data_IF_186360029891
#
_entry.id   IF_186360029891
#
_cell.length_a   1.000
_cell.length_b   1.000
_cell.length_c   1.000
_cell.angle_alpha   90.00
_cell.angle_beta   90.00
_cell.angle_gamma   90.00
#
_symmetry.space_group_name_H-M   'P 1'
#
loop_
_entity.id
_entity.type
_entity.pdbx_description
1 polymer ?
#
# COMPACT_ATOMS: atom_id res chain seq x y z
N UNK A 1 13.84 -15.57 -7.32
CA UNK A 1 14.52 -14.56 -6.78
C UNK A 1 14.33 -14.90 -5.05
N UNK A 2 13.03 -14.46 -4.73
CA UNK A 2 12.84 -14.35 -3.20
C UNK A 2 12.95 -16.32 -2.01
N UNK A 3 13.09 -16.67 -3.42
CA UNK A 3 13.52 -18.42 -2.35
C UNK A 3 14.87 -18.35 -2.59
N UNK A 4 15.76 -17.84 -3.24
CA UNK A 4 17.38 -17.72 -3.08
C UNK A 4 18.06 -16.43 -2.46
N UNK A 5 17.18 -15.91 -1.88
CA UNK A 5 17.69 -14.52 -1.45
C UNK A 5 16.05 -14.30 -0.57
N UNK A 6 15.91 -14.41 0.62
CA UNK A 6 14.44 -14.21 1.42
C UNK A 6 14.63 -12.98 1.70
N UNK A 7 15.58 -12.49 2.44
CA UNK A 7 16.10 -10.79 2.73
C UNK A 7 16.16 -9.63 1.70
N UNK A 8 16.16 -10.04 0.44
CA UNK A 8 15.96 -9.18 -0.23
C UNK A 8 14.69 -8.50 -0.67
N UNK A 9 14.59 -7.24 -0.25
CA UNK A 9 13.42 -6.68 0.00
C UNK A 9 12.47 -6.50 -1.83
N UNK A 10 13.49 -5.84 -2.68
CA UNK A 10 12.90 -5.62 -3.96
C UNK A 10 12.31 -6.52 -4.62
N UNK A 11 12.97 -7.75 -4.44
CA UNK A 11 11.94 -9.13 -4.94
C UNK A 11 11.04 -9.41 -4.67
N UNK A 12 10.41 -9.21 -3.17
CA UNK A 12 9.13 -9.11 -2.84
C UNK A 12 8.36 -7.97 -3.32
N UNK A 13 9.19 -6.78 -3.50
CA UNK A 13 8.41 -5.91 -4.02
C UNK A 13 8.01 -6.06 -5.72
N UNK A 14 8.68 -6.36 -6.49
CA UNK A 14 8.57 -6.97 -7.99
C UNK A 14 7.33 -8.13 -8.00
N UNK A 15 7.23 -9.01 -6.82
CA UNK A 15 6.39 -9.93 -7.16
C UNK A 15 4.70 -9.42 -6.62
N UNK A 16 5.18 -8.18 -5.44
CA UNK A 16 3.97 -7.65 -4.81
C UNK A 16 2.91 -6.70 -6.06
N UNK A 17 4.06 -6.26 -6.99
CA UNK A 17 3.68 -5.39 -8.02
C UNK A 17 2.90 -5.99 -9.12
N UNK A 18 3.40 -7.55 -9.18
CA UNK A 18 2.64 -8.30 -10.53
C UNK A 18 1.63 -8.86 -9.90
N UNK A 19 1.09 -9.47 -8.55
CA UNK A 19 0.27 -9.78 -7.95
C UNK A 19 -0.43 -8.60 -8.08
N UNK A 20 -1.00 -7.46 -7.78
CA UNK A 20 -1.45 -6.44 -8.09
C UNK A 20 -2.35 -6.30 -8.85
N UNK A 21 -1.38 -6.28 -10.20
CA UNK A 21 -1.42 -6.00 -11.46
C UNK A 21 -2.69 -7.78 -12.04
N UNK A 22 -2.28 -8.39 -11.50
CA UNK A 22 -3.23 -10.17 -11.26
C UNK A 22 -4.07 -9.48 -10.87
N UNK A 23 -4.81 -8.48 -9.97
CA UNK A 23 -6.00 -8.27 -9.06
C UNK A 23 -5.66 -9.14 -7.75
N UNK A 24 -4.36 -9.80 -7.44
CA UNK A 24 -4.70 -11.12 -6.36
C UNK A 24 -4.00 -10.55 -4.94
N UNK A 25 -4.93 -9.15 -4.74
CA UNK A 25 -4.67 -7.73 -3.95
C UNK A 25 -3.82 -8.54 -2.71
N UNK A 26 -4.54 -10.07 -1.92
CA UNK A 26 -4.65 -10.10 -1.08
C UNK A 26 -3.13 -10.95 -0.55
N UNK A 27 -2.54 -11.14 -1.62
CA UNK A 27 -1.32 -12.00 -1.92
C UNK A 27 -0.30 -11.19 -1.92
N UNK A 28 -0.75 -9.68 -2.90
CA UNK A 28 0.04 -8.73 -2.86
C UNK A 28 0.34 -7.98 -1.76
N UNK A 29 -0.64 -7.66 -0.79
CA UNK A 29 -0.54 -7.25 0.74
C UNK A 29 0.63 -8.23 1.16
N UNK A 30 0.22 -9.55 1.00
CA UNK A 30 1.20 -10.17 2.22
C UNK A 30 2.87 -9.70 1.61
N UNK A 31 3.35 -9.99 0.47
CA UNK A 31 4.00 -9.44 0.16
C UNK A 31 5.03 -8.36 0.28
N UNK A 32 4.08 -7.07 -0.14
CA UNK A 32 4.04 -5.46 0.55
C UNK A 32 4.72 -5.70 2.21
N UNK A 33 3.68 -6.23 2.83
CA UNK A 33 3.92 -6.44 4.33
C UNK A 33 5.67 -6.93 4.64
N UNK A 34 5.96 -8.02 4.13
CA UNK A 34 7.36 -9.19 4.00
C UNK A 34 8.86 -7.83 3.34
N UNK A 35 8.15 -6.98 2.36
CA UNK A 35 8.79 -5.87 2.07
C UNK A 35 9.25 -4.77 3.49
N UNK A 36 7.87 -4.51 3.82
CA UNK A 36 8.09 -3.34 5.06
C UNK A 36 8.80 -4.05 6.03
N UNK A 37 8.78 -5.64 6.52
CA UNK A 37 9.33 -5.79 7.82
C UNK A 37 10.87 -6.02 7.22
N UNK A 38 11.52 -6.10 6.27
CA UNK A 38 12.80 -6.38 6.00
C UNK A 38 13.26 -4.56 5.25
N UNK A 39 12.13 -3.57 5.45
CA UNK A 39 12.75 -2.41 5.18
C UNK A 39 11.90 -1.17 5.03
N UNK A 40 11.69 -1.30 6.46
CA UNK A 40 10.33 -0.22 7.19
C UNK A 40 9.94 1.23 6.33
N UNK A 41 11.48 1.67 5.41
CA UNK A 41 11.10 2.78 4.77
C UNK A 41 10.98 2.41 3.68
N UNK A 42 10.65 1.32 2.79
CA UNK A 42 10.13 1.18 1.63
C UNK A 42 8.87 1.52 1.47
N UNK A 43 8.93 3.15 0.61
CA UNK A 43 7.64 3.64 0.47
C UNK A 43 7.05 3.38 -1.01
N UNK A 44 7.76 2.28 -1.56
CA UNK A 44 7.04 1.78 -3.09
C UNK A 44 6.19 0.58 -2.23
N UNK A 45 6.44 -0.13 -1.56
CA UNK A 45 5.39 -0.98 -1.04
C UNK A 45 4.42 -0.60 0.36
N UNK A 46 4.90 0.44 0.65
CA UNK A 46 3.75 1.67 1.08
C UNK A 46 2.46 2.00 0.65
N UNK A 47 3.17 2.65 -0.75
CA UNK A 47 2.10 3.24 -1.76
C UNK A 47 0.99 1.79 -2.40
N UNK A 48 2.15 0.50 -2.36
CA UNK A 48 1.84 -0.55 -2.81
C UNK A 48 0.67 -1.19 -1.62
N UNK A 49 0.34 -1.31 -0.97
CA UNK A 49 -0.60 -1.49 0.60
C UNK A 49 -1.49 -0.38 0.02
N UNK A 50 -1.14 0.63 0.04
CA UNK A 50 -2.78 1.65 -0.03
C UNK A 50 -3.41 1.30 -1.33
N UNK A 51 -2.81 0.43 -2.41
CA UNK A 51 -3.59 0.36 -3.72
C UNK A 51 -3.81 -0.72 -3.76
N UNK A 52 -3.44 -1.61 -2.94
CA UNK A 52 -4.54 -3.66 -2.92
C UNK A 52 -5.24 -3.16 -1.88
N UNK A 53 -5.08 -1.97 -1.20
CA UNK A 53 -6.53 -2.20 -0.23
C UNK A 53 -7.67 -1.34 -0.85
N UNK A 54 -7.20 -0.06 -1.48
CA UNK A 54 -8.57 0.05 -1.90
C UNK A 54 -9.15 -0.74 -3.49
N UNK A 55 -7.75 -1.87 -3.87
CA UNK A 55 -8.55 -3.00 -5.02
C UNK A 55 -9.19 -4.21 -4.41
N UNK A 56 -8.97 -3.94 -2.79
CA UNK A 56 -10.20 -4.98 -1.71
C UNK A 56 -11.59 -3.76 -1.17
N UNK A 57 -11.69 -2.71 -1.77
CA UNK A 57 -12.47 -1.57 -1.07
C UNK A 57 -12.28 -1.47 0.49
N UNK A 58 -11.10 -1.45 1.11
CA UNK A 58 -10.71 -1.24 2.56
C UNK A 58 -10.26 0.03 2.28
N UNK A 59 -11.11 1.33 2.50
CA UNK A 59 -10.70 2.45 2.53
C UNK A 59 -10.03 3.14 3.85
N UNK A 60 -10.38 2.79 4.98
CA UNK A 60 -9.58 2.33 6.21
C UNK A 60 -8.00 2.20 5.94
N UNK A 61 -8.00 0.82 5.64
CA UNK A 61 -6.54 0.65 5.60
C UNK A 61 -5.37 0.73 4.14
N UNK A 62 -6.56 1.41 3.44
CA UNK A 62 -5.72 2.17 2.24
C UNK A 62 -5.31 3.77 2.59
N UNK A 63 -5.85 4.41 3.71
CA UNK A 63 -5.41 6.19 4.15
C UNK A 63 -4.38 5.22 4.72
N UNK A 64 -4.52 4.75 6.08
CA UNK A 64 -3.78 4.56 6.61
C UNK A 64 -1.83 4.46 6.23
N UNK A 65 -2.13 3.31 4.78
CA UNK A 65 -0.53 2.74 4.24
C UNK A 65 -0.47 4.06 3.08
N UNK A 66 -1.31 5.25 2.68
CA UNK A 66 -0.77 6.51 2.60
C UNK A 66 -0.27 7.51 3.09
N UNK A 67 -0.65 7.59 4.35
CA UNK A 67 -0.37 8.14 5.40
C UNK A 67 1.11 8.50 5.86
N UNK A 68 1.49 6.71 5.98
CA UNK A 68 2.68 5.74 6.10
C UNK A 68 3.51 6.09 4.95
N UNK A 69 3.05 6.50 3.99
CA UNK A 69 3.50 6.80 2.47
C UNK A 69 4.16 8.59 2.67
N UNK A 70 3.50 9.42 3.54
CA UNK A 70 3.64 10.97 3.46
C UNK A 70 4.76 11.13 4.41
N UNK A 71 5.01 10.16 5.70
CA UNK A 71 5.76 10.14 6.80
C UNK A 71 7.24 9.41 5.81
N UNK A 72 7.75 9.25 4.86
CA UNK A 72 8.55 8.90 4.32
C UNK A 72 9.16 9.51 3.35
N UNK A 73 7.72 9.52 2.27
CA UNK A 73 8.17 10.94 1.45
C UNK A 73 6.98 11.58 1.54
N UNK A 74 7.43 13.28 1.89
CA UNK A 74 6.29 13.73 2.31
C UNK A 74 6.12 14.94 1.06
N UNK A 75 6.20 14.89 0.26
CA UNK A 75 6.09 15.43 -1.14
C UNK A 75 5.72 14.40 -2.56
N UNK A 76 4.80 13.51 -2.09
CA UNK A 76 4.43 12.45 -2.80
C UNK A 76 2.91 12.98 -3.03
N UNK A 77 2.99 13.57 -4.15
CA UNK A 77 1.76 13.96 -4.62
C UNK A 77 0.59 13.15 -4.97
N UNK A 78 0.72 12.22 -5.28
CA UNK A 78 0.18 11.12 -5.69
C UNK A 78 -0.44 10.24 -3.94
N UNK A 79 0.59 10.31 -3.25
CA UNK A 79 -0.23 9.83 -1.60
C UNK A 79 -1.10 10.66 -1.33
N UNK A 80 -0.59 12.16 -1.04
CA UNK A 80 -1.93 13.09 -0.76
C UNK A 80 -2.96 13.19 -1.38
N UNK A 81 -3.14 12.90 -2.69
CA UNK A 81 -4.12 12.86 -3.22
C UNK A 81 -5.08 11.55 -3.31
N UNK A 82 -4.56 10.23 -2.68
CA UNK A 82 -4.92 9.09 -1.99
C UNK A 82 -5.72 9.59 -0.92
N UNK A 83 -5.59 10.61 0.09
CA UNK A 83 -5.56 10.95 1.32
C UNK A 83 -6.83 11.66 1.67
N UNK A 84 -6.45 12.86 0.60
CA UNK A 84 -7.65 13.28 0.19
C UNK A 84 -8.84 13.11 -0.34
N UNK A 85 -8.96 12.38 -1.04
CA UNK A 85 -9.88 11.77 -1.48
C UNK A 85 -10.50 10.26 -0.65
N UNK A 86 -9.96 9.62 0.17
CA UNK A 86 -10.14 8.78 0.78
C UNK A 86 -11.14 8.98 2.21
N UNK A 87 -10.11 10.12 2.64
CA UNK A 87 -11.06 11.51 3.99
C UNK A 87 -12.13 11.95 3.85
N UNK A 88 -12.26 12.12 2.53
CA UNK A 88 -14.06 12.85 2.15
C UNK A 88 -14.75 11.59 2.34
N UNK A 89 -14.40 10.40 1.14
CA UNK A 89 -14.99 9.32 0.95
C UNK A 89 -15.59 8.96 2.42
N UNK A 90 -14.82 8.98 3.15
CA UNK A 90 -14.92 8.01 4.36
C UNK A 90 -16.06 9.20 5.82
N UNK A 91 -15.81 10.41 5.72
CA UNK A 91 -16.65 11.22 5.74
C UNK A 91 -17.91 11.49 5.31
N UNK A 92 -18.29 11.25 4.30
CA UNK A 92 -19.29 11.62 3.79
C UNK A 92 -20.42 10.17 4.30
N UNK A 93 -19.67 8.85 4.42
CA UNK A 93 -20.34 7.49 4.52
C UNK A 93 -20.58 7.69 6.07
N UNK A 94 -19.80 8.50 7.07
CA UNK A 94 -20.26 8.41 8.19
C UNK A 94 -21.33 9.25 8.69
N UNK A 95 -21.52 10.13 7.87
CA UNK A 95 -23.09 11.25 7.88
C UNK A 95 -24.16 10.25 7.29
N UNK A 96 -24.11 9.06 7.20
CA UNK A 96 -25.22 8.41 6.05
C UNK A 96 -25.88 7.68 7.27
N UNK A 97 -25.03 7.31 8.55
CA UNK A 97 -25.76 6.39 9.40
C UNK A 97 -26.40 7.45 10.46
#
# INVERSE_FOLDING_TARGET
MIRLKPGYAEGWNKRATALWMARRYQESVADCIKVIELNPHHFGALSGLGLNYLGMNDMEAALDAFKRTLEILPYSRSAARYIEILEKKLSESRKKI
#
